data_IF_974363817677
#
_entry.id   IF_974363817677
#
_cell.length_a   1.000
_cell.length_b   1.000
_cell.length_c   1.000
_cell.angle_alpha   90.00
_cell.angle_beta   90.00
_cell.angle_gamma   90.00
#
_symmetry.space_group_name_H-M   'P 1'
#
loop_
_entity.id
_entity.type
_entity.pdbx_description
1 polymer ?
#
# COMPACT_ATOMS: atom_id res chain seq x y z
N UNK A 1 15.66 -13.05 -5.58
CA UNK A 1 14.26 -12.87 -5.87
C UNK A 1 14.30 -12.15 -7.18
N UNK A 2 14.46 -12.02 -8.35
CA UNK A 2 14.94 -11.80 -9.61
C UNK A 2 13.70 -10.59 -9.84
N UNK A 3 14.06 -9.64 -10.45
CA UNK A 3 13.22 -8.28 -10.80
C UNK A 3 12.99 -8.15 -11.95
N UNK A 4 13.93 -8.73 -12.39
CA UNK A 4 13.54 -8.74 -14.26
C UNK A 4 12.50 -9.39 -14.57
N UNK A 5 12.34 -10.25 -13.90
CA UNK A 5 10.96 -11.37 -14.17
C UNK A 5 9.57 -10.72 -13.48
N UNK A 6 9.70 -9.64 -12.30
CA UNK A 6 8.64 -9.62 -11.68
C UNK A 6 8.05 -8.15 -11.50
N UNK A 7 9.29 -7.57 -11.90
CA UNK A 7 8.94 -5.88 -12.12
C UNK A 7 7.51 -5.74 -12.77
N UNK A 8 7.11 -4.67 -12.85
CA UNK A 8 6.06 -3.92 -14.24
C UNK A 8 6.96 -3.68 -14.99
N UNK A 9 8.07 -2.96 -15.33
CA UNK A 9 8.61 -3.06 -16.28
C UNK A 9 9.65 -3.86 -16.60
N UNK A 10 9.27 -5.08 -16.03
CA UNK A 10 10.50 -5.99 -16.49
C UNK A 10 12.32 -5.97 -16.66
N UNK A 11 12.45 -4.78 -15.20
CA UNK A 11 13.92 -4.57 -15.51
C UNK A 11 14.05 -4.49 -13.96
N UNK A 12 15.00 -4.61 -13.48
CA UNK A 12 15.90 -4.86 -12.37
C UNK A 12 16.79 -5.64 -11.86
N UNK A 13 17.78 -5.81 -10.73
CA UNK A 13 18.33 -7.04 -10.42
C UNK A 13 17.93 -7.61 -9.42
N UNK A 14 18.72 -8.65 -8.78
CA UNK A 14 18.66 -9.88 -7.78
C UNK A 14 18.42 -9.72 -6.34
N UNK A 15 17.04 -9.52 -5.95
CA UNK A 15 17.36 -9.22 -4.56
C UNK A 15 17.93 -10.91 -3.44
N UNK A 16 18.35 -10.50 -3.02
CA UNK A 16 18.82 -11.14 -1.87
C UNK A 16 17.83 -11.82 -0.80
N UNK A 17 17.16 -10.87 -0.34
CA UNK A 17 16.38 -11.50 1.03
C UNK A 17 15.03 -10.53 0.79
N UNK A 18 14.31 -11.29 0.13
CA UNK A 18 12.66 -10.73 -0.08
C UNK A 18 11.68 -11.72 1.10
N UNK A 19 11.01 -10.61 2.16
CA UNK A 19 10.19 -11.01 2.84
C UNK A 19 8.78 -10.36 2.56
N UNK A 20 7.86 -11.82 2.32
CA UNK A 20 6.74 -11.52 2.37
C UNK A 20 5.44 -11.78 3.53
N UNK A 21 5.47 -11.19 4.47
CA UNK A 21 4.64 -11.34 5.69
C UNK A 21 3.07 -11.49 5.58
N UNK A 22 2.94 -12.36 5.85
CA UNK A 22 0.90 -12.83 6.10
C UNK A 22 0.29 -11.93 7.26
N UNK A 23 0.62 -11.70 8.04
CA UNK A 23 0.20 -10.43 9.51
C UNK A 23 1.01 -9.60 9.46
N UNK A 24 0.17 -8.73 10.60
CA UNK A 24 0.56 -7.36 10.75
C UNK A 24 1.33 -7.91 12.05
N UNK A 25 1.14 -9.26 12.84
CA UNK A 25 2.34 -9.81 13.97
C UNK A 25 3.85 -9.69 13.12
N UNK A 26 3.61 -10.80 12.02
CA UNK A 26 5.07 -10.87 11.15
C UNK A 26 5.32 -9.97 10.95
N UNK A 27 4.88 -8.72 10.47
CA UNK A 27 5.52 -7.40 9.95
C UNK A 27 6.20 -6.85 11.52
N UNK A 28 5.83 -6.82 12.27
CA UNK A 28 6.21 -6.40 13.54
C UNK A 28 7.62 -7.43 14.07
N UNK A 29 7.40 -8.30 13.82
CA UNK A 29 8.69 -9.50 14.43
C UNK A 29 9.41 -8.95 13.04
N UNK A 30 9.75 -9.19 12.11
CA UNK A 30 10.12 -8.94 10.83
C UNK A 30 11.17 -7.20 11.31
N UNK A 31 10.20 -6.23 11.77
CA UNK A 31 11.10 -5.54 12.24
C UNK A 31 12.01 -4.66 13.24
N UNK A 32 11.23 -5.33 14.32
CA UNK A 32 11.90 -5.83 15.32
C UNK A 32 13.68 -6.39 14.77
N UNK A 33 13.61 -7.43 14.28
CA UNK A 33 14.51 -8.33 14.08
C UNK A 33 15.63 -7.26 13.11
N UNK A 34 15.19 -6.97 11.71
CA UNK A 34 15.95 -5.78 11.38
C UNK A 34 16.63 -4.51 12.07
N UNK A 35 15.70 -3.90 12.86
CA UNK A 35 16.12 -2.83 13.63
C UNK A 35 16.95 -3.02 14.71
N UNK A 36 17.03 -4.16 15.11
CA UNK A 36 18.03 -4.69 16.22
C UNK A 36 19.73 -5.02 15.57
N UNK A 37 19.37 -5.27 14.72
CA UNK A 37 20.69 -5.50 13.77
C UNK A 37 20.92 -4.29 12.98
N UNK A 38 20.18 -3.31 12.86
CA UNK A 38 20.55 -1.87 12.52
C UNK A 38 20.35 -2.19 10.76
N UNK A 39 19.76 -3.01 10.34
CA UNK A 39 19.84 -3.37 8.67
C UNK A 39 18.79 -2.49 8.24
N UNK A 40 19.57 -1.49 7.52
CA UNK A 40 18.15 -0.53 6.31
C UNK A 40 17.15 -2.09 5.29
N UNK A 41 16.25 -1.31 4.89
CA UNK A 41 15.05 -2.28 4.66
C UNK A 41 14.45 -1.32 3.32
N UNK A 42 13.29 -1.87 2.27
CA UNK A 42 12.48 -1.36 1.66
C UNK A 42 11.68 -1.95 1.98
N UNK A 43 10.12 -0.91 2.09
CA UNK A 43 8.89 -1.32 1.78
C UNK A 43 8.25 -1.97 0.59
N UNK A 44 8.01 -2.34 0.00
CA UNK A 44 7.23 -2.55 -1.85
C UNK A 44 6.06 -3.12 -1.75
N UNK A 45 5.02 -2.66 -2.35
CA UNK A 45 3.74 -3.34 -3.35
C UNK A 45 4.31 -4.50 -4.24
N UNK A 46 3.16 -3.72 -5.46
CA UNK A 46 3.18 -4.70 -6.98
C UNK A 46 4.31 -4.11 -7.89
N UNK A 47 5.71 -3.06 -7.43
CA UNK A 47 6.61 -3.11 -8.16
C UNK A 47 6.28 -2.70 -9.21
N UNK A 48 4.87 -1.56 -9.44
CA UNK A 48 4.65 -0.86 -10.66
C UNK A 48 5.24 0.45 -10.64
N UNK A 49 5.64 1.16 -9.50
CA UNK A 49 5.78 2.32 -9.67
C UNK A 49 7.54 2.57 -9.17
N UNK A 50 8.53 1.53 -9.01
CA UNK A 50 9.94 1.41 -8.78
C UNK A 50 10.56 1.15 -9.80
N UNK A 51 11.86 1.90 -9.57
CA UNK A 51 12.62 1.45 -10.88
C UNK A 51 14.24 0.80 -9.81
N UNK A 52 14.36 -0.41 -10.21
CA UNK A 52 15.72 -0.97 -9.30
C UNK A 52 16.74 -1.20 -10.18
N UNK A 53 17.63 -0.66 -9.55
CA UNK A 53 19.23 -0.89 -10.49
C UNK A 53 19.40 -2.29 -10.68
N UNK A 54 19.76 -2.72 -11.85
CA UNK A 54 20.58 -4.37 -12.21
C UNK A 54 21.72 -4.53 -10.76
N UNK A 55 21.75 -5.55 -11.10
CA UNK A 55 22.74 -6.74 -10.44
C UNK A 55 22.50 -6.88 -9.03
N UNK A 56 23.22 -7.36 -7.70
CA UNK A 56 22.75 -7.75 -6.66
C UNK A 56 22.35 -6.83 -5.63
N UNK A 57 21.24 -7.03 -5.01
CA UNK A 57 20.54 -6.17 -3.77
C UNK A 57 21.03 -7.09 -2.47
N UNK A 58 21.58 -6.43 -1.86
CA UNK A 58 21.83 -7.32 -0.70
C UNK A 58 20.49 -6.62 0.88
N UNK A 59 20.30 -5.26 0.59
CA UNK A 59 19.15 -4.63 1.10
C UNK A 59 18.12 -5.17 0.92
N UNK A 60 17.33 -6.00 2.39
CA UNK A 60 15.70 -6.64 2.13
C UNK A 60 14.71 -5.82 1.53
N UNK A 61 14.17 -6.19 1.13
CA UNK A 61 12.67 -5.88 0.76
C UNK A 61 11.91 -6.62 1.62
N UNK A 62 10.89 -6.24 2.16
CA UNK A 62 9.40 -6.51 2.88
C UNK A 62 8.29 -6.21 1.47
N UNK A 63 7.85 -6.85 1.24
CA UNK A 63 6.68 -7.21 0.16
C UNK A 63 5.29 -7.42 1.39
N UNK A 64 4.56 -6.19 1.22
CA UNK A 64 3.21 -6.48 1.61
C UNK A 64 1.99 -6.97 0.80
N UNK A 65 2.25 -7.79 -0.39
CA UNK A 65 0.74 -7.88 -0.89
C UNK A 65 0.26 -9.44 -0.49
N UNK A 66 1.13 -9.76 0.59
CA UNK A 66 0.16 -11.12 1.20
C UNK A 66 -0.94 -10.04 2.39
N UNK A 67 -0.73 -9.13 2.88
CA UNK A 67 -1.71 -8.97 3.40
C UNK A 67 -3.09 -8.15 2.59
N UNK A 68 -3.97 -9.09 2.17
CA UNK A 68 -5.17 -9.17 1.05
C UNK A 68 -6.48 -9.07 1.55
N UNK A 69 -6.61 -8.59 2.08
CA UNK A 69 -8.03 -8.48 2.77
C UNK A 69 -9.19 -7.05 2.36
N UNK A 70 -10.10 -7.72 2.07
CA UNK A 70 -11.14 -6.53 1.71
C UNK A 70 -12.05 -6.74 2.50
N UNK A 71 -12.88 -6.03 3.64
CA UNK A 71 -13.60 -6.19 4.57
C UNK A 71 -14.82 -4.88 4.30
N UNK A 72 -16.16 -5.55 3.91
CA UNK A 72 -17.21 -4.67 4.02
C UNK A 72 -17.81 -4.06 5.79
N UNK A 73 -18.04 -3.21 5.99
CA UNK A 73 -18.61 -2.86 6.97
C UNK A 73 -19.53 -2.41 7.19
N UNK A 74 -20.65 -2.74 7.86
CA UNK A 74 -21.96 -2.96 8.38
C UNK A 74 -21.93 -0.78 8.36
N UNK A 75 -22.95 -0.45 7.87
CA UNK A 75 -22.79 0.99 7.97
C UNK A 75 -24.64 1.45 7.12
N UNK A 76 -25.20 2.37 7.65
CA UNK A 76 -27.06 2.55 7.05
C UNK A 76 -26.46 3.47 5.74
N UNK A 77 -25.54 4.30 5.80
CA UNK A 77 -25.33 5.72 5.30
C UNK A 77 -24.18 5.47 3.86
N UNK A 78 -24.21 4.76 3.00
CA UNK A 78 -23.26 4.41 1.92
C UNK A 78 -22.26 2.88 2.34
N UNK A 79 -21.16 2.63 1.62
CA UNK A 79 -20.44 1.97 1.88
C UNK A 79 -19.23 2.22 2.38
N UNK A 80 -18.66 1.45 3.69
CA UNK A 80 -17.87 1.67 4.18
C UNK A 80 -16.94 0.33 4.21
N UNK A 81 -15.77 0.43 3.73
CA UNK A 81 -14.91 -0.53 3.39
C UNK A 81 -13.31 -0.43 4.34
N UNK A 82 -13.12 -1.40 4.62
CA UNK A 82 -11.48 -1.71 5.10
C UNK A 82 -10.88 -2.09 4.18
N UNK A 83 -9.57 -1.77 3.40
CA UNK A 83 -9.08 -2.90 2.81
C UNK A 83 -7.38 -2.53 3.58
N UNK A 84 -6.61 -3.44 3.30
CA UNK A 84 -5.73 -3.85 3.56
C UNK A 84 -4.55 -3.39 2.38
N UNK A 85 -3.50 -3.22 2.72
CA UNK A 85 -2.01 -2.41 1.85
C UNK A 85 -1.91 -3.44 0.68
N UNK A 86 -2.19 -4.26 0.98
CA UNK A 86 -1.67 -5.66 -0.28
C UNK A 86 -2.59 -5.71 -1.20
N UNK A 87 -3.62 -5.22 -0.82
CA UNK A 87 -5.01 -5.53 -2.00
C UNK A 87 -4.70 -4.42 -3.32
N UNK A 88 -4.53 -5.36 -4.96
CA UNK A 88 -4.51 -4.40 -5.72
C UNK A 88 -5.55 -3.61 -6.11
N UNK A 89 -4.99 -2.29 -6.63
CA UNK A 89 -5.97 -1.33 -7.04
C UNK A 89 -7.37 -1.28 -7.84
N UNK A 90 -6.89 -2.20 -8.51
CA UNK A 90 -8.00 -2.79 -9.78
C UNK A 90 -8.69 -3.72 -8.88
N UNK A 91 -8.64 -4.33 -8.42
CA UNK A 91 -9.32 -5.71 -7.35
C UNK A 91 -10.54 -4.68 -6.30
N UNK A 92 -9.44 -4.01 -5.71
CA UNK A 92 -10.56 -2.93 -5.09
C UNK A 92 -11.26 -2.18 -5.79
N UNK A 93 -11.18 -1.30 -6.65
CA UNK A 93 -11.77 -0.77 -7.65
C UNK A 93 -12.89 -1.46 -8.09
N UNK A 94 -13.10 -2.59 -8.80
CA UNK A 94 -13.99 -3.63 -9.07
C UNK A 94 -14.91 -3.93 -8.08
N UNK A 95 -13.99 -4.43 -6.75
CA UNK A 95 -15.16 -4.42 -5.35
C UNK A 95 -16.15 -3.46 -4.90
N UNK A 96 -15.70 -2.64 -4.93
CA UNK A 96 -16.30 -0.97 -5.42
C UNK A 96 -17.55 -1.04 -6.20
N UNK A 97 -17.58 -1.04 -7.39
CA UNK A 97 -17.92 -1.13 -8.42
C UNK A 97 -19.06 -2.23 -8.35
N UNK A 98 -18.68 -3.73 -7.98
CA UNK A 98 -19.94 -4.25 -7.88
C UNK A 98 -20.78 -4.46 -6.93
N UNK A 99 -20.35 -3.24 -5.72
CA UNK A 99 -21.44 -2.64 -4.85
C UNK A 99 -22.62 -1.70 -5.14
N UNK A 100 -22.10 -1.40 -6.55
CA UNK A 100 -22.76 -0.46 -6.99
C UNK A 100 -22.32 0.96 -6.68
N UNK A 101 -21.03 1.50 -6.11
CA UNK A 101 -20.49 2.58 -5.68
C UNK A 101 -19.77 3.22 -7.03
N UNK A 102 -19.91 4.39 -7.36
CA UNK A 102 -18.94 5.47 -8.11
C UNK A 102 -17.70 5.81 -7.27
N UNK A 103 -16.97 6.78 -8.97
CA UNK A 103 -15.25 7.10 -7.76
C UNK A 103 -13.90 6.39 -7.63
N UNK A 104 -14.31 5.04 -8.00
CA UNK A 104 -13.00 3.94 -8.58
C UNK A 104 -12.74 3.45 -9.78
N UNK A 105 -13.67 4.09 -10.63
CA UNK A 105 -13.77 3.40 -12.49
C UNK A 105 -12.08 4.09 -12.90
N UNK A 106 -12.11 5.11 -13.01
CA UNK A 106 -10.46 5.47 -13.79
C UNK A 106 -9.62 4.84 -13.09
N UNK A 107 -9.32 3.94 -11.81
CA UNK A 107 -8.55 3.61 -10.74
C UNK A 107 -8.13 2.05 -11.60
N UNK A 108 -9.17 1.60 -11.89
CA UNK A 108 -9.37 0.32 -12.51
C UNK A 108 -8.09 -0.34 -13.41
N UNK A 109 -7.09 0.56 -14.08
CA UNK A 109 -6.55 0.20 -15.04
C UNK A 109 -5.17 0.95 -13.91
N UNK A 110 -4.82 1.20 -12.92
CA UNK A 110 -3.69 1.21 -12.56
C UNK A 110 -3.02 0.59 -11.93
N UNK A 111 -1.98 -0.34 -12.51
CA UNK A 111 -1.11 -1.53 -11.51
C UNK A 111 -0.62 -0.81 -10.50
N UNK A 112 -0.92 -1.78 -9.64
CA UNK A 112 -0.43 -1.00 -8.26
C UNK A 112 -1.04 -1.93 -7.03
N UNK A 113 -0.76 -1.38 -5.37
CA UNK A 113 -1.74 -1.87 -4.53
C UNK A 113 -1.93 -0.79 -3.62
N UNK A 114 -3.38 -0.89 -2.90
CA UNK A 114 -3.65 0.03 -2.09
C UNK A 114 -2.79 0.76 -1.45
N UNK A 115 -1.05 -0.08 -0.76
CA UNK A 115 -0.37 1.01 0.05
C UNK A 115 0.65 1.90 -0.41
N UNK A 116 1.02 1.23 -1.83
CA UNK A 116 1.74 2.01 -2.68
C UNK A 116 0.75 3.25 -3.16
N UNK A 117 -0.27 2.76 -3.67
CA UNK A 117 -1.32 3.95 -3.97
C UNK A 117 -1.42 5.09 -3.09
N UNK A 118 -1.40 4.77 -1.87
CA UNK A 118 -1.85 6.27 -0.96
C UNK A 118 -0.49 6.54 -0.41
N UNK A 119 0.51 6.09 -0.48
CA UNK A 119 2.10 6.44 -0.44
C UNK A 119 2.41 7.63 -1.56
N UNK A 120 2.07 7.18 -2.95
CA UNK A 120 2.00 8.37 -4.13
C UNK A 120 0.72 8.95 -4.14
N UNK A 121 -0.09 9.34 -3.59
CA UNK A 121 -1.36 9.20 -4.11
C UNK A 121 -2.18 8.61 -5.56
N UNK A 122 -1.64 8.05 -5.55
CA UNK A 122 -2.04 7.49 -7.11
C UNK A 122 -2.99 7.94 -7.88
N UNK A 123 -3.57 8.10 -9.00
CA UNK A 123 -5.04 9.07 -9.50
C UNK A 123 -4.76 8.64 -11.05
N UNK A 124 -5.98 8.62 -11.19
CA UNK A 124 -5.99 8.30 -12.75
C UNK A 124 -6.98 8.79 -13.46
N UNK A 125 -7.58 10.01 -14.49
CA UNK A 125 -9.18 10.67 -15.16
C UNK A 125 -9.64 11.09 -13.86
N UNK A 126 -8.89 11.88 -13.30
CA UNK A 126 -9.63 12.99 -12.15
C UNK A 126 -9.77 12.09 -10.84
N UNK A 127 -9.66 11.01 -11.07
CA UNK A 127 -10.33 9.88 -9.61
C UNK A 127 -8.73 9.82 -8.81
N UNK A 128 -9.17 10.01 -7.47
CA UNK A 128 -7.84 10.05 -6.56
C UNK A 128 -8.17 8.60 -5.69
N UNK A 129 -7.29 7.97 -5.47
CA UNK A 129 -7.47 6.73 -4.59
C UNK A 129 -7.88 7.37 -3.57
N UNK A 130 -7.24 8.24 -3.18
CA UNK A 130 -7.35 8.68 -1.81
C UNK A 130 -8.57 9.95 -1.58
N UNK A 131 -9.62 9.84 -2.34
CA UNK A 131 -10.57 10.55 -2.61
C UNK A 131 -11.71 10.54 -1.47
N UNK A 132 -11.44 9.14 -1.55
CA UNK A 132 -13.06 7.95 -0.51
C UNK A 132 -12.20 7.79 0.94
N UNK A 133 -10.65 8.35 1.18
CA UNK A 133 -10.52 7.44 2.57
C UNK A 133 -10.70 8.52 3.45
N UNK A 134 -10.84 7.52 4.88
CA UNK A 134 -10.96 8.52 5.98
C UNK A 134 -10.68 8.57 7.15
N UNK A 135 -9.41 7.58 7.17
CA UNK A 135 -8.66 6.57 7.85
C UNK A 135 -7.67 5.74 7.47
N UNK A 136 -5.94 5.86 7.82
CA UNK A 136 -4.84 4.83 7.31
C UNK A 136 -4.22 4.54 8.54
N UNK A 137 -4.14 3.19 8.80
CA UNK A 137 -3.55 2.48 9.63
C UNK A 137 -2.34 2.13 9.24
N UNK A 138 -0.75 2.89 9.88
CA UNK A 138 0.10 3.12 9.61
C UNK A 138 0.93 1.68 11.24
N UNK A 139 1.92 1.71 10.91
CA UNK A 139 3.15 1.31 11.54
C UNK A 139 4.40 2.43 11.35
N UNK A 140 4.62 3.20 12.83
CA UNK A 140 5.24 4.60 12.83
C UNK A 140 7.05 3.95 12.72
N UNK A 141 7.57 5.03 12.70
CA UNK A 141 9.21 5.09 13.37
C UNK A 141 9.46 4.08 14.68
N UNK A 142 8.72 4.31 15.71
CA UNK A 142 8.52 3.56 16.70
C UNK A 142 7.93 2.46 16.66
N UNK A 143 7.71 1.76 15.77
CA UNK A 143 7.06 0.43 15.70
C UNK A 143 5.54 0.57 16.05
N UNK A 144 5.18 1.36 16.62
CA UNK A 144 3.77 1.77 17.03
C UNK A 144 2.76 1.65 15.89
N UNK A 145 1.41 0.90 16.41
CA UNK A 145 0.46 1.03 15.18
C UNK A 145 -0.36 2.27 15.27
N UNK A 146 -0.66 3.08 14.37
CA UNK A 146 -1.16 4.65 14.43
C UNK A 146 -2.33 4.60 13.31
N UNK A 147 -3.30 5.38 13.74
CA UNK A 147 -4.33 5.82 13.17
C UNK A 147 -3.79 7.42 12.37
N UNK A 148 -4.21 7.35 10.99
CA UNK A 148 -3.46 8.68 10.48
C UNK A 148 -5.17 9.32 9.75
N UNK A 149 -5.57 10.07 9.86
CA UNK A 149 -6.45 10.83 9.05
C UNK A 149 -6.58 11.40 7.70
N UNK A 150 -7.52 11.36 7.54
CA UNK A 150 -7.10 11.74 5.61
C UNK A 150 -6.18 13.37 5.98
N UNK A 151 -7.05 14.18 6.32
CA UNK A 151 -6.40 15.51 6.66
C UNK A 151 -5.13 15.56 6.77
N UNK A 152 -4.47 14.76 7.85
CA UNK A 152 -3.31 15.06 8.37
C UNK A 152 -1.68 13.91 7.59
N UNK A 153 -2.90 13.23 6.42
CA UNK A 153 -1.78 12.62 5.31
C UNK A 153 -0.77 13.51 4.34
N UNK A 154 -1.81 14.91 4.44
CA UNK A 154 -1.33 15.89 3.54
C UNK A 154 -1.12 15.72 2.15
N UNK A 155 -2.14 15.13 1.18
CA UNK A 155 -1.78 14.54 -0.05
C UNK A 155 -1.58 15.85 -0.63
N UNK A 156 -0.79 15.67 -1.57
CA UNK A 156 -0.77 16.61 -3.12
C UNK A 156 -0.71 15.79 -4.07
N UNK A 157 -0.31 16.62 -5.93
CA UNK A 157 -0.02 15.35 -6.51
C UNK A 157 1.15 14.69 -6.54
N UNK A 158 1.44 13.45 -6.80
CA UNK A 158 1.71 12.24 -6.01
C UNK A 158 2.72 12.40 -5.00
N UNK A 159 2.38 13.00 -4.11
CA UNK A 159 3.10 12.91 -2.46
C UNK A 159 1.95 12.70 -1.62
N UNK A 160 2.80 12.43 -0.12
CA UNK A 160 2.14 12.46 0.75
C UNK A 160 2.88 12.13 2.05
N UNK A 161 2.49 12.44 3.34
CA UNK A 161 3.43 12.61 4.40
C UNK A 161 4.19 11.52 4.74
N UNK A 162 3.96 10.28 4.41
CA UNK A 162 4.39 8.70 4.61
C UNK A 162 5.52 8.31 3.22
N UNK A 163 6.04 9.61 2.47
CA UNK A 163 7.08 9.84 1.86
C UNK A 163 8.39 10.36 2.66
N UNK A 164 7.92 10.94 3.36
CA UNK A 164 8.97 11.88 3.99
C UNK A 164 8.96 10.58 5.81
N UNK A 165 8.09 10.52 5.87
CA UNK A 165 8.01 9.52 7.41
C UNK A 165 8.19 7.96 7.27
N UNK A 166 8.93 7.54 8.04
CA UNK A 166 9.32 6.34 7.78
C UNK A 166 8.51 5.41 8.50
N UNK A 167 6.70 5.53 7.71
CA UNK A 167 5.52 4.93 8.31
C UNK A 167 5.45 3.84 7.22
N UNK A 168 5.03 2.79 7.66
CA UNK A 168 4.58 1.65 6.73
C UNK A 168 2.82 1.56 6.57
N UNK A 169 2.66 1.70 5.59
CA UNK A 169 1.12 1.98 5.33
C UNK A 169 0.80 -0.21 5.40
N UNK A 170 -0.54 0.08 6.26
CA UNK A 170 -0.89 -1.11 6.70
C UNK A 170 -2.51 -1.52 5.83
N UNK A 171 -3.38 -1.11 6.03
CA UNK A 171 -3.98 -0.56 5.59
C UNK A 171 -4.87 0.79 5.63
N UNK A 172 -6.09 0.86 4.85
CA UNK A 172 -6.85 1.92 5.17
C UNK A 172 -8.08 1.99 5.13
N UNK A 173 -9.05 2.99 5.80
CA UNK A 173 -11.08 3.19 5.66
C UNK A 173 -11.32 3.96 4.43
N UNK A 174 -12.35 3.57 3.91
CA UNK A 174 -12.68 4.27 2.81
C UNK A 174 -14.53 4.63 3.13
N UNK A 175 -14.99 5.28 2.80
CA UNK A 175 -16.65 5.90 2.22
C UNK A 175 -16.53 6.37 0.69
N UNK A 176 -18.14 5.52 0.64
CA UNK A 176 -18.76 5.81 -0.36
C UNK A 176 -19.74 6.07 -0.43
N UNK A 177 -20.15 7.63 -0.37
CA UNK A 177 -21.29 7.78 -0.25
C UNK A 177 -22.67 7.20 -1.04
N UNK A 178 -23.98 7.06 -1.19
CA UNK A 178 -24.79 7.02 -1.77
C UNK A 178 -25.40 7.83 -2.92
#
# INVERSE_FOLDING_TARGET
FDLSKRSWIKCGGVIKTFIKPRSVKEINYVLLYLNQKNINYYIIGNISNTIIRDGEINTPFINLNSLSKIKKLNNKNGLHIYSDSGVSIPVFSKYVINQGYSGTQGLYGIPGSIGGGIFMNASSFKNYLTQNIRKIIVIDSNQKMKIVRKKEANFSWRNSIFQSHKSIILGAYFYFPI
#
